data_IF_654480766245
#
_entry.id   IF_654480766245
#
_cell.length_a   1.000
_cell.length_b   1.000
_cell.length_c   1.000
_cell.angle_alpha   90.00
_cell.angle_beta   90.00
_cell.angle_gamma   90.00
#
_symmetry.space_group_name_H-M   'P 1'
#
loop_
_entity.id
_entity.type
_entity.pdbx_description
1 polymer ?
#
# COMPACT_ATOMS: atom_id res chain seq x y z
N UNK A 1 -18.00 1.80 9.03
CA UNK A 1 -18.09 1.39 8.03
C UNK A 1 -19.30 0.89 7.40
N UNK A 2 -20.28 1.43 6.80
CA UNK A 2 -21.43 0.81 6.00
C UNK A 2 -21.15 0.22 4.42
N UNK A 3 -22.01 -0.85 4.29
CA UNK A 3 -22.21 -1.49 3.06
C UNK A 3 -23.22 -0.77 2.29
N UNK A 4 -23.49 -0.21 1.27
CA UNK A 4 -24.72 -0.69 0.48
C UNK A 4 -25.06 -2.07 -0.53
N UNK A 5 -26.24 -1.59 -0.62
CA UNK A 5 -26.93 -3.17 -1.41
C UNK A 5 -25.70 -4.27 -2.15
N UNK A 6 -24.81 -3.35 -3.45
CA UNK A 6 -23.92 -4.02 -3.98
C UNK A 6 -22.75 -4.03 -3.22
N UNK A 7 -22.77 -3.82 -1.69
CA UNK A 7 -21.22 -4.20 -0.50
C UNK A 7 -20.03 -3.11 -0.85
N UNK A 8 -20.37 -1.95 -1.54
CA UNK A 8 -19.35 -1.24 -1.82
C UNK A 8 -19.30 -0.25 -0.02
N UNK A 9 -18.48 0.65 -0.28
CA UNK A 9 -18.01 1.02 1.02
C UNK A 9 -18.31 2.64 0.70
N UNK A 10 -19.11 2.64 2.52
CA UNK A 10 -19.03 3.89 2.74
C UNK A 10 -18.23 4.48 4.35
N UNK A 11 -17.24 5.00 4.34
CA UNK A 11 -16.57 5.50 5.81
C UNK A 11 -17.44 6.65 6.21
N UNK A 12 -17.86 6.41 7.24
CA UNK A 12 -17.65 7.84 8.24
C UNK A 12 -16.94 7.96 9.33
N UNK A 13 -16.29 9.21 9.03
CA UNK A 13 -14.92 9.76 9.87
C UNK A 13 -15.70 10.58 11.11
N UNK A 14 -15.40 9.98 12.26
CA UNK A 14 -15.35 10.43 13.31
C UNK A 14 -13.80 11.12 13.74
N UNK A 15 -13.77 12.35 13.56
CA UNK A 15 -12.05 12.72 13.68
C UNK A 15 -11.97 13.75 13.46
N UNK A 16 -12.27 14.46 14.52
CA UNK A 16 -12.81 16.24 15.29
C UNK A 16 -11.99 16.48 16.89
N UNK A 17 -10.78 16.73 16.68
CA UNK A 17 -9.76 16.31 16.51
C UNK A 17 -9.32 14.80 16.51
N UNK A 18 -8.72 14.04 15.39
CA UNK A 18 -8.56 12.76 15.44
C UNK A 18 -7.37 12.71 16.10
N UNK A 19 -6.73 12.06 17.05
CA UNK A 19 -5.53 11.92 17.80
C UNK A 19 -4.49 11.80 16.91
N UNK A 20 -4.82 11.10 15.38
CA UNK A 20 -3.82 10.38 14.84
C UNK A 20 -3.31 12.13 13.89
N UNK A 21 -4.12 13.34 13.99
CA UNK A 21 -3.38 14.74 13.27
C UNK A 21 -3.04 15.07 13.98
N UNK A 22 -2.62 15.08 15.63
CA UNK A 22 -1.62 15.53 16.60
C UNK A 22 -0.61 15.59 16.95
N UNK A 23 0.00 14.54 16.20
CA UNK A 23 1.16 13.78 15.90
C UNK A 23 2.06 14.86 16.32
N UNK A 24 3.15 15.31 17.05
CA UNK A 24 4.31 16.37 17.22
C UNK A 24 5.59 15.68 16.95
N UNK A 25 6.27 16.48 16.63
CA UNK A 25 7.87 15.54 16.11
C UNK A 25 8.61 15.44 16.82
N UNK A 26 8.41 15.90 18.36
CA UNK A 26 9.02 16.12 19.68
C UNK A 26 7.92 14.82 20.58
N UNK A 27 7.31 14.23 19.70
CA UNK A 27 6.89 12.86 20.26
C UNK A 27 7.48 11.68 19.22
N UNK A 28 7.90 11.99 18.10
CA UNK A 28 8.91 10.60 17.80
C UNK A 28 10.07 10.40 17.59
N UNK A 29 9.82 8.70 18.10
CA UNK A 29 10.91 7.71 19.11
C UNK A 29 11.77 7.60 17.91
N UNK A 30 12.77 8.67 17.60
CA UNK A 30 14.36 8.09 16.35
C UNK A 30 14.93 7.23 16.96
N UNK A 31 14.71 6.44 18.11
CA UNK A 31 15.38 4.84 17.62
C UNK A 31 14.65 4.00 17.09
N UNK A 32 13.18 3.73 16.68
CA UNK A 32 12.25 2.98 16.12
C UNK A 32 12.69 3.05 14.69
N UNK A 33 12.74 4.69 14.15
CA UNK A 33 13.30 4.54 12.62
C UNK A 33 15.01 3.89 12.36
N UNK A 34 15.84 4.22 13.17
CA UNK A 34 17.29 3.93 13.31
C UNK A 34 17.30 2.81 13.42
N UNK A 35 16.33 1.62 14.38
CA UNK A 35 16.42 -0.01 13.88
C UNK A 35 15.76 -0.52 12.83
N UNK A 36 14.48 0.11 12.10
CA UNK A 36 13.74 0.03 11.47
C UNK A 36 14.96 -0.27 10.41
N UNK A 37 14.16 -1.05 9.04
CA UNK A 37 14.57 -1.91 7.86
C UNK A 37 13.82 -0.70 6.57
N UNK A 38 12.74 -0.66 7.01
CA UNK A 38 11.46 -0.01 6.38
C UNK A 38 10.34 1.38 6.98
N UNK A 39 10.76 2.20 6.34
CA UNK A 39 9.66 3.01 6.86
C UNK A 39 8.41 2.94 6.22
N UNK A 40 7.38 3.01 6.46
CA UNK A 40 6.15 2.93 5.69
C UNK A 40 5.21 4.08 6.35
N UNK A 41 4.31 5.24 5.14
CA UNK A 41 3.99 5.82 5.71
C UNK A 41 2.59 6.02 4.29
N UNK A 42 1.62 6.93 4.86
CA UNK A 42 0.09 7.29 4.06
C UNK A 42 -0.23 8.69 3.47
N UNK A 43 -1.33 8.76 3.18
CA UNK A 43 -1.41 9.99 2.84
C UNK A 43 -2.23 11.00 4.05
N UNK A 44 -3.01 9.77 5.41
CA UNK A 44 -3.72 9.65 5.91
C UNK A 44 -3.27 10.83 7.31
N UNK A 45 -1.82 10.83 7.39
CA UNK A 45 -1.31 11.91 8.10
C UNK A 45 -0.46 12.91 7.39
N UNK A 46 -0.82 13.26 6.59
CA UNK A 46 -0.60 14.15 5.84
C UNK A 46 -2.16 15.26 5.71
N UNK A 47 -3.19 14.54 5.97
CA UNK A 47 -4.46 15.45 5.99
C UNK A 47 -4.24 16.73 7.00
N UNK A 48 -3.88 17.18 8.11
CA UNK A 48 -4.22 18.04 8.90
C UNK A 48 -2.58 18.54 9.65
N UNK A 49 -2.34 19.47 10.21
CA UNK A 49 -1.07 20.39 11.13
C UNK A 49 -1.98 19.49 12.45
N UNK A 50 -0.65 19.25 13.16
CA UNK A 50 0.80 19.09 13.19
C UNK A 50 1.18 17.86 12.37
N UNK A 51 0.53 16.56 12.56
CA UNK A 51 0.60 15.64 11.73
C UNK A 51 1.73 15.40 10.66
N UNK A 52 1.04 16.35 9.60
CA UNK A 52 1.71 16.53 8.33
C UNK A 52 3.08 17.30 8.60
N UNK A 53 3.36 18.14 8.73
CA UNK A 53 4.88 18.29 9.06
C UNK A 53 5.52 17.35 10.00
N UNK A 54 5.32 16.72 10.95
CA UNK A 54 5.90 15.28 11.80
C UNK A 54 6.05 14.33 10.73
N UNK A 55 5.14 13.77 9.87
CA UNK A 55 5.54 12.50 9.29
C UNK A 55 6.40 13.55 7.94
N UNK A 56 5.73 14.07 6.98
CA UNK A 56 7.45 14.83 6.43
C UNK A 56 9.04 14.83 6.75
N UNK A 57 9.23 14.74 8.23
CA UNK A 57 10.60 15.40 9.46
C UNK A 57 10.70 13.67 9.16
N UNK A 58 9.96 13.04 9.49
CA UNK A 58 10.02 11.59 9.58
C UNK A 58 10.52 10.94 8.32
N UNK A 59 9.65 11.06 7.47
CA UNK A 59 10.13 10.56 5.93
C UNK A 59 11.35 10.98 5.82
N UNK A 60 12.03 12.40 5.91
CA UNK A 60 13.56 12.83 5.37
C UNK A 60 14.42 12.35 6.43
N UNK A 61 14.11 12.06 7.34
CA UNK A 61 14.86 11.02 9.22
C UNK A 61 15.56 9.95 8.14
N UNK A 62 13.87 9.49 8.26
CA UNK A 62 14.26 7.82 7.99
C UNK A 62 15.49 7.87 6.46
N UNK A 63 15.09 8.69 5.56
CA UNK A 63 15.84 8.76 3.89
C UNK A 63 17.23 8.89 4.71
N UNK A 64 17.79 10.07 5.14
CA UNK A 64 19.13 10.22 5.99
C UNK A 64 19.79 8.94 6.41
N UNK A 65 18.57 7.94 7.02
CA UNK A 65 19.41 6.89 7.84
C UNK A 65 19.54 6.11 7.00
N UNK A 66 19.08 5.66 5.47
CA UNK A 66 19.26 4.84 4.49
C UNK A 66 17.95 4.02 4.86
N UNK A 67 16.95 4.29 5.15
CA UNK A 67 15.21 3.43 5.25
C UNK A 67 15.04 3.00 3.78
N UNK A 68 14.41 1.84 3.91
CA UNK A 68 13.80 2.07 2.16
C UNK A 68 12.49 2.37 3.07
N UNK A 69 12.07 3.21 2.00
CA UNK A 69 10.75 4.24 2.02
C UNK A 69 9.66 3.58 1.08
N UNK A 70 8.51 2.97 1.76
CA UNK A 70 7.33 2.48 1.56
C UNK A 70 6.10 3.29 1.48
N UNK A 71 5.47 3.47 0.89
CA UNK A 71 4.14 4.57 0.54
C UNK A 71 3.19 3.92 -0.16
N UNK A 72 1.80 4.05 0.72
CA UNK A 72 0.23 3.58 0.36
C UNK A 72 -0.36 5.12 0.33
N UNK A 73 -0.72 5.41 -0.12
CA UNK A 73 -1.42 7.00 -0.67
C UNK A 73 -2.99 6.57 0.05
N UNK A 74 -3.56 5.51 0.01
CA UNK A 74 -4.28 5.47 0.49
C UNK A 74 -5.84 6.13 0.45
N UNK A 75 -6.09 6.99 -0.77
CA UNK A 75 -6.97 8.18 -0.62
C UNK A 75 -8.30 7.64 0.23
N UNK A 76 -8.81 8.74 1.30
CA UNK A 76 -9.96 8.89 1.66
C UNK A 76 -10.53 10.67 1.38
N UNK A 77 -11.16 10.46 0.75
CA UNK A 77 -11.51 12.08 -0.09
C UNK A 77 -12.24 12.46 0.67
N UNK A 78 -13.00 12.07 1.80
CA UNK A 78 -13.75 12.23 3.29
C UNK A 78 -12.83 13.52 4.48
N UNK A 79 -11.54 13.08 4.26
CA UNK A 79 -10.73 13.46 5.23
C UNK A 79 -10.16 14.54 4.56
N UNK A 80 -9.94 15.06 3.11
CA UNK A 80 -9.39 16.03 2.60
C UNK A 80 -10.40 17.07 2.53
N UNK A 81 -10.05 18.73 2.46
CA UNK A 81 -10.21 19.36 2.13
C UNK A 81 -10.94 19.80 0.86
N UNK A 82 -9.91 19.66 -0.09
CA UNK A 82 -10.54 19.13 -1.38
C UNK A 82 -9.71 18.46 -2.53
N UNK A 83 -10.24 17.67 -3.40
CA UNK A 83 -9.16 16.82 -4.07
C UNK A 83 -8.18 17.30 -4.32
N UNK A 84 -8.04 18.53 -4.85
CA UNK A 84 -6.81 18.91 -4.99
C UNK A 84 -5.76 19.36 -4.04
N UNK A 85 -6.12 19.06 -3.12
CA UNK A 85 -5.13 19.27 -1.55
C UNK A 85 -4.88 17.19 -1.28
N UNK A 86 -5.38 16.48 -1.96
CA UNK A 86 -5.27 15.29 -1.76
C UNK A 86 -4.20 15.13 -2.62
N UNK A 87 -4.52 15.60 -3.93
CA UNK A 87 -3.36 15.26 -4.94
C UNK A 87 -2.18 15.56 -5.02
N UNK A 88 -1.95 16.67 -4.02
CA UNK A 88 -0.68 17.44 -3.89
C UNK A 88 0.17 16.45 -2.87
N UNK A 89 -0.53 15.97 -1.91
CA UNK A 89 0.51 15.40 -0.86
C UNK A 89 0.41 14.15 -1.34
N UNK A 90 -0.50 13.56 -1.92
CA UNK A 90 -0.33 12.00 -3.13
C UNK A 90 1.28 12.21 -3.73
N UNK A 91 0.81 13.30 -5.10
CA UNK A 91 2.32 13.40 -5.41
C UNK A 91 3.33 13.40 -4.72
N UNK A 92 3.46 14.51 -3.77
CA UNK A 92 4.37 14.37 -2.62
C UNK A 92 5.37 13.11 -1.93
N UNK A 93 4.21 12.24 -1.53
CA UNK A 93 4.43 11.19 -0.96
C UNK A 93 4.96 10.03 -2.35
N UNK A 94 4.65 10.16 -3.57
CA UNK A 94 5.13 9.65 -4.34
C UNK A 94 6.81 9.83 -5.11
N UNK A 95 7.06 11.26 -4.17
CA UNK A 95 8.85 11.52 -5.03
C UNK A 95 9.12 11.48 -3.77
N UNK A 96 8.74 10.75 -2.33
CA UNK A 96 9.58 10.55 -1.41
C UNK A 96 10.24 8.97 -1.26
N UNK A 97 9.02 7.90 -2.70
CA UNK A 97 9.30 6.85 -1.69
C UNK A 97 10.16 5.62 -3.04
N UNK A 98 10.58 4.93 -2.48
CA UNK A 98 11.15 3.47 -3.35
C UNK A 98 10.52 2.92 -3.57
N UNK A 99 8.90 2.29 -3.01
CA UNK A 99 8.34 0.99 -3.00
C UNK A 99 6.87 1.82 -2.91
N UNK A 100 5.84 1.77 -4.08
CA UNK A 100 4.73 2.04 -3.99
C UNK A 100 4.01 1.18 -4.55
N UNK A 101 3.04 0.82 -3.47
CA UNK A 101 1.68 0.38 -3.15
C UNK A 101 0.40 1.40 -3.74
N UNK A 102 -0.17 0.96 -4.83
CA UNK A 102 -1.45 2.21 -5.19
C UNK A 102 -2.63 1.58 -5.93
N UNK A 103 -3.84 1.99 -5.86
CA UNK A 103 -4.80 1.13 -6.34
C UNK A 103 -5.16 1.81 -7.75
N UNK A 104 -6.12 0.75 -8.96
CA UNK A 104 -6.65 1.84 -9.70
C UNK A 104 -7.24 2.56 -10.02
N UNK A 105 -7.43 2.58 -9.47
CA UNK A 105 -8.97 3.89 -8.88
C UNK A 105 -7.60 5.07 -8.33
N UNK A 106 -7.11 4.99 -7.59
CA UNK A 106 -5.92 6.08 -6.77
C UNK A 106 -5.03 6.44 -8.37
N UNK A 107 -4.49 5.80 -9.57
CA UNK A 107 -4.18 5.78 -10.19
C UNK A 107 -4.96 6.46 -11.36
N UNK A 108 -6.13 6.13 -11.09
CA UNK A 108 -7.13 7.12 -12.24
C UNK A 108 -7.27 8.50 -11.56
N UNK A 109 -7.70 9.01 -10.49
CA UNK A 109 -7.37 9.89 -9.79
C UNK A 109 -6.59 11.00 -10.20
N UNK A 110 -5.33 10.20 -9.80
CA UNK A 110 -4.04 10.80 -9.75
C UNK A 110 -3.96 11.77 -11.72
N UNK A 111 -3.88 10.60 -12.43
CA UNK A 111 -3.56 10.62 -13.96
C UNK A 111 -4.49 10.42 -14.73
N UNK A 112 -5.52 9.79 -14.75
CA UNK A 112 -7.12 9.47 -15.94
C UNK A 112 -6.60 8.40 -16.50
N UNK A 113 -5.44 7.58 -16.28
CA UNK A 113 -4.70 6.58 -17.16
C UNK A 113 -4.66 5.33 -16.79
N UNK A 114 -4.48 3.77 -17.89
CA UNK A 114 -4.80 2.59 -16.87
C UNK A 114 -3.49 2.46 -16.09
N UNK A 115 -3.72 1.24 -14.79
CA UNK A 115 -2.76 0.82 -14.28
C UNK A 115 -1.31 0.74 -14.85
N UNK A 116 -1.41 -0.24 -16.03
CA UNK A 116 0.14 -0.19 -16.74
C UNK A 116 0.71 1.09 -17.12
N UNK A 117 0.20 1.92 -17.45
CA UNK A 117 0.46 3.21 -17.41
C UNK A 117 0.95 3.79 -15.96
N UNK A 118 0.05 3.64 -14.77
CA UNK A 118 0.43 4.67 -13.72
C UNK A 118 1.45 3.80 -13.10
N UNK A 119 1.89 2.39 -13.25
CA UNK A 119 3.08 1.98 -13.22
C UNK A 119 4.46 2.23 -13.55
N UNK A 120 4.48 2.54 -15.05
CA UNK A 120 5.39 3.03 -15.54
C UNK A 120 5.63 4.54 -15.20
N UNK A 121 4.48 5.14 -14.88
CA UNK A 121 4.71 6.65 -14.27
C UNK A 121 5.58 6.83 -13.18
N UNK A 122 4.95 5.74 -12.11
CA UNK A 122 6.01 5.77 -10.68
C UNK A 122 7.46 5.52 -11.18
N UNK A 123 7.75 4.65 -12.19
CA UNK A 123 8.78 4.36 -12.12
C UNK A 123 9.68 5.71 -12.62
N UNK A 124 9.23 6.44 -13.54
CA UNK A 124 9.84 7.05 -14.92
C UNK A 124 9.92 8.64 -14.13
N UNK A 125 8.69 8.78 -13.75
CA UNK A 125 8.69 10.02 -13.11
C UNK A 125 8.88 10.40 -11.32
N UNK A 126 9.02 9.37 -10.75
CA UNK A 126 9.09 9.72 -9.34
C UNK A 126 10.06 8.34 -8.95
N UNK A 127 10.67 7.89 -9.80
CA UNK A 127 12.09 7.32 -9.48
C UNK A 127 11.87 5.90 -8.23
N UNK A 128 10.46 5.62 -8.19
CA UNK A 128 9.87 4.36 -7.73
C UNK A 128 10.76 3.22 -8.51
N UNK A 129 11.36 2.21 -7.43
CA UNK A 129 12.13 1.12 -7.54
C UNK A 129 11.06 -0.07 -7.74
N UNK A 130 9.99 0.04 -7.17
CA UNK A 130 8.97 -1.06 -7.45
C UNK A 130 7.34 -0.86 -7.26
N UNK A 131 6.45 -0.52 -8.42
CA UNK A 131 5.34 0.14 -8.27
C UNK A 131 4.60 -1.26 -7.99
N UNK A 132 3.85 -1.29 -6.99
CA UNK A 132 2.80 -2.21 -7.02
C UNK A 132 1.00 -1.94 -6.83
N UNK A 133 0.69 -2.37 -8.26
CA UNK A 133 -0.78 -1.87 -8.47
C UNK A 133 -1.81 -2.67 -8.14
N UNK A 134 -2.53 -2.47 -7.22
CA UNK A 134 -3.81 -3.40 -6.60
C UNK A 134 -5.16 -3.02 -7.47
N UNK A 135 -5.85 -3.98 -8.46
CA UNK A 135 -6.86 -3.98 -9.09
C UNK A 135 -7.97 -5.02 -8.64
N UNK A 136 -8.16 -4.75 -7.07
CA UNK A 136 -9.49 -5.03 -6.71
C UNK A 136 -9.82 -6.80 -6.79
N UNK A 137 -10.13 -7.39 -7.87
CA UNK A 137 -10.95 -8.34 -8.16
C UNK A 137 -10.21 -9.12 -9.44
N UNK A 138 -9.67 -8.03 -10.32
CA UNK A 138 -9.22 -8.22 -11.09
C UNK A 138 -7.63 -8.87 -10.82
N UNK A 139 -6.98 -8.55 -9.46
CA UNK A 139 -6.09 -8.76 -9.40
C UNK A 139 -4.76 -7.82 -8.68
N UNK A 140 -3.83 -7.80 -9.44
CA UNK A 140 -2.63 -7.14 -8.88
C UNK A 140 -1.47 -7.02 -10.65
N UNK A 141 -0.87 -5.64 -10.75
CA UNK A 141 0.61 -5.39 -11.60
C UNK A 141 1.81 -4.97 -10.23
N UNK A 142 2.88 -5.75 -10.27
CA UNK A 142 4.02 -5.57 -9.82
C UNK A 142 4.85 -5.24 -10.90
N UNK A 143 5.86 -3.97 -10.98
CA UNK A 143 6.60 -3.55 -11.58
C UNK A 143 7.99 -2.97 -11.31
N UNK A 144 9.13 -3.71 -12.01
CA UNK A 144 10.57 -2.54 -11.71
C UNK A 144 10.67 -2.41 -13.05
N UNK A 145 12.02 -1.43 -13.28
CA UNK A 145 12.76 -1.20 -14.48
C UNK A 145 12.81 -2.45 -15.31
N UNK A 146 13.21 -4.00 -14.80
CA UNK A 146 13.55 -4.92 -15.50
C UNK A 146 12.45 -6.20 -15.05
N UNK A 147 11.84 -6.51 -14.67
CA UNK A 147 10.30 -7.13 -14.38
C UNK A 147 8.85 -6.45 -14.06
N UNK A 148 8.05 -7.36 -14.67
CA UNK A 148 6.81 -7.63 -14.74
C UNK A 148 5.93 -8.53 -14.11
N UNK A 149 4.98 -8.49 -13.08
CA UNK A 149 4.38 -9.55 -12.84
C UNK A 149 2.94 -9.09 -12.80
N UNK A 150 1.76 -9.97 -13.38
CA UNK A 150 0.72 -9.68 -13.28
C UNK A 150 -0.28 -10.62 -13.25
N UNK A 151 -1.34 -10.70 -12.47
CA UNK A 151 -2.07 -11.91 -11.89
C UNK A 151 -3.40 -12.16 -11.32
N UNK A 152 -4.33 -12.79 -11.83
CA UNK A 152 -5.78 -12.04 -11.36
C UNK A 152 -6.04 -12.62 -10.22
N UNK A 153 -6.91 -12.10 -9.07
CA UNK A 153 -7.04 -12.64 -7.87
C UNK A 153 -7.41 -13.88 -7.51
N UNK A 154 -7.02 -14.96 -6.54
CA UNK A 154 -7.74 -16.17 -6.15
C UNK A 154 -9.21 -15.99 -6.38
N UNK A 155 -9.88 -16.87 -7.13
CA UNK A 155 -11.50 -16.66 -6.68
C UNK A 155 -12.29 -17.33 -5.29
N UNK A 156 -12.24 -15.91 -4.61
CA UNK A 156 -13.14 -16.36 -2.97
C UNK A 156 -14.45 -15.58 -3.24
N UNK A 157 -15.26 -16.03 -1.52
CA UNK A 157 -16.24 -15.14 -1.48
C UNK A 157 -16.39 -13.92 -0.38
N UNK A 158 -16.26 -12.83 -1.29
CA UNK A 158 -15.67 -11.67 0.01
C UNK A 158 -17.23 -11.60 0.57
N UNK A 159 -16.72 -11.71 2.14
CA UNK A 159 -17.57 -11.04 3.05
C UNK A 159 -16.78 -9.57 3.92
N UNK A 160 -16.01 -9.03 3.36
CA UNK A 160 -15.60 -7.90 4.06
C UNK A 160 -14.44 -7.90 3.53
N UNK A 161 -13.85 -7.03 2.80
CA UNK A 161 -12.92 -6.53 1.90
C UNK A 161 -11.90 -5.37 2.72
N UNK A 162 -12.12 -5.06 4.05
CA UNK A 162 -11.72 -3.89 4.80
C UNK A 162 -10.49 -4.40 5.17
N UNK A 163 -9.70 -3.82 4.88
CA UNK A 163 -8.17 -4.06 4.94
C UNK A 163 -7.27 -4.63 3.88
N UNK A 164 -7.89 -5.08 2.87
CA UNK A 164 -7.57 -5.98 2.07
C UNK A 164 -6.35 -5.15 0.89
N UNK A 165 -6.37 -3.77 1.29
CA UNK A 165 -5.53 -3.07 0.69
C UNK A 165 -3.87 -3.29 1.64
N UNK A 166 -4.47 -3.04 2.49
CA UNK A 166 -3.23 -2.80 3.41
C UNK A 166 -2.17 -4.05 4.01
N UNK A 167 -3.51 -5.38 4.08
CA UNK A 167 -2.70 -6.86 4.06
C UNK A 167 -2.09 -7.09 2.74
N UNK A 168 -2.08 -6.59 1.99
CA UNK A 168 -1.67 -6.50 0.62
C UNK A 168 -0.24 -5.77 0.62
N UNK A 169 -0.02 -4.84 0.66
CA UNK A 169 1.05 -4.13 0.99
C UNK A 169 1.94 -4.43 1.99
N UNK A 170 1.34 -4.66 3.36
CA UNK A 170 2.40 -5.22 4.63
C UNK A 170 2.57 -6.66 3.89
N UNK A 171 2.13 -7.41 3.37
CA UNK A 171 2.41 -9.02 2.86
C UNK A 171 3.39 -8.85 1.78
N UNK A 172 3.39 -7.91 0.77
CA UNK A 172 3.99 -7.64 -0.25
C UNK A 172 5.60 -6.90 -0.01
N UNK A 173 5.83 -6.39 1.54
CA UNK A 173 7.17 -5.63 2.17
C UNK A 173 7.55 -6.60 2.94
N UNK A 174 6.92 -7.56 3.42
CA UNK A 174 7.32 -8.68 4.72
C UNK A 174 8.11 -9.69 3.15
N UNK A 175 7.32 -9.91 2.18
CA UNK A 175 8.25 -11.00 1.04
C UNK A 175 9.52 -10.21 0.97
N UNK A 176 9.28 -8.85 0.45
CA UNK A 176 10.58 -8.35 -0.21
C UNK A 176 11.86 -8.40 0.77
N UNK A 177 11.38 -8.22 2.37
CA UNK A 177 12.41 -7.78 3.48
C UNK A 177 12.74 -9.17 3.72
N UNK A 178 12.10 -10.50 3.28
CA UNK A 178 12.70 -11.88 3.20
C UNK A 178 13.85 -12.59 2.44
N UNK A 179 13.51 -11.77 0.84
CA UNK A 179 14.46 -11.96 -0.12
C UNK A 179 15.79 -11.25 0.21
N UNK A 180 15.75 -10.37 1.26
CA UNK A 180 16.84 -9.23 1.84
C UNK A 180 17.72 -8.66 0.08
N UNK A 181 16.58 -8.23 -0.88
CA UNK A 181 17.07 -8.01 -1.98
C UNK A 181 16.94 -6.18 -1.88
N UNK A 182 17.63 -5.47 -2.79
CA UNK A 182 17.53 -4.06 -3.19
C UNK A 182 15.69 -4.09 -4.29
N UNK A 183 15.30 -3.50 -4.10
CA UNK A 183 13.98 -3.60 -5.21
C UNK A 183 14.10 -3.20 -6.61
N UNK A 184 15.24 -2.76 -6.73
CA UNK A 184 16.60 -2.95 -8.74
C UNK A 184 16.74 -4.05 -8.54
N UNK A 185 16.95 -5.08 -8.03
CA UNK A 185 17.60 -6.58 -8.44
C UNK A 185 16.35 -7.65 -8.38
N UNK A 186 15.07 -7.43 -7.70
CA UNK A 186 14.38 -8.18 -8.05
C UNK A 186 14.27 -8.65 -9.81
N UNK A 187 13.79 -10.14 -9.35
CA UNK A 187 13.53 -10.64 -10.88
C UNK A 187 12.08 -10.89 -10.96
N UNK A 188 12.11 -11.36 -12.45
CA UNK A 188 10.63 -11.91 -12.79
C UNK A 188 10.42 -13.07 -11.23
N UNK A 189 10.97 -13.60 -11.28
CA UNK A 189 10.25 -14.52 -9.87
C UNK A 189 10.07 -14.39 -8.54
N UNK A 190 10.88 -13.30 -8.21
CA UNK A 190 10.77 -12.89 -7.29
C UNK A 190 9.39 -12.01 -7.04
N UNK A 191 9.11 -11.29 -8.00
CA UNK A 191 7.66 -10.72 -8.41
C UNK A 191 6.80 -11.31 -7.92
N UNK A 192 6.71 -12.59 -8.64
CA UNK A 192 6.34 -13.59 -8.75
C UNK A 192 5.64 -14.42 -7.19
N UNK A 193 6.96 -14.34 -6.59
CA UNK A 193 7.06 -14.88 -5.83
C UNK A 193 6.00 -13.77 -4.45
N UNK A 194 6.70 -12.27 -4.56
CA UNK A 194 5.90 -11.44 -3.77
C UNK A 194 4.32 -11.11 -3.59
N UNK A 195 4.08 -11.24 -5.13
CA UNK A 195 2.92 -10.37 -5.80
C UNK A 195 1.66 -11.44 -5.50
N UNK A 196 2.21 -13.05 -5.94
CA UNK A 196 1.29 -14.38 -5.64
C UNK A 196 1.15 -14.14 -4.00
N UNK A 197 2.05 -13.80 -3.12
CA UNK A 197 1.62 -13.92 -1.20
C UNK A 197 0.77 -13.37 -1.14
N UNK A 198 1.22 -12.08 -1.85
CA UNK A 198 0.26 -10.42 -1.33
C UNK A 198 -0.81 -10.45 -1.93
N UNK A 199 -1.23 -11.01 -2.80
CA UNK A 199 -2.86 -11.18 -3.32
C UNK A 199 -3.60 -12.17 -2.85
N UNK A 200 -2.56 -13.35 -2.95
CA UNK A 200 -3.70 -14.35 -1.68
C UNK A 200 -3.93 -14.09 -0.49
N UNK A 201 -2.78 -13.31 0.07
CA UNK A 201 -3.05 -12.85 1.78
C UNK A 201 -4.45 -12.39 1.89
N UNK A 202 -4.06 -11.04 0.42
CA UNK A 202 -5.45 -10.09 0.69
C UNK A 202 -6.91 -11.18 -0.12
N UNK A 203 -7.24 -11.74 -1.01
CA UNK A 203 -8.03 -12.18 -0.76
C UNK A 203 -8.71 -13.01 -0.35
N UNK A 204 -7.90 -14.02 0.80
CA UNK A 204 -8.49 -14.13 1.55
C UNK A 204 -8.83 -13.54 3.34
N UNK A 205 -8.43 -12.55 3.03
CA UNK A 205 -8.54 -11.29 4.39
C UNK A 205 -9.47 -11.10 3.99
N UNK A 206 -10.86 -11.09 2.80
CA UNK A 206 -12.25 -10.41 2.52
C UNK A 206 -12.85 -11.26 2.95
N UNK A 207 -12.91 -13.15 3.48
CA UNK A 207 -13.84 -14.13 3.66
C UNK A 207 -14.10 -13.95 5.15
N UNK A 208 -13.66 -12.60 5.88
CA UNK A 208 -13.76 -12.78 7.52
C UNK A 208 -14.06 -10.79 7.47
N UNK A 209 -14.74 -10.74 8.28
CA UNK A 209 -14.65 -9.37 9.18
C UNK A 209 -13.84 -9.04 9.45
N UNK A 210 -13.62 -7.22 9.35
CA UNK A 210 -12.79 -6.58 10.06
C UNK A 210 -11.26 -6.59 9.31
N UNK A 211 -10.75 -5.28 9.29
CA UNK A 211 -8.99 -5.38 8.55
C UNK A 211 -7.91 -5.71 9.34
N UNK A 212 -7.87 -6.06 10.68
CA UNK A 212 -6.73 -6.44 11.46
C UNK A 212 -7.75 -7.72 11.90
N UNK A 213 -8.66 -7.92 12.36
CA UNK A 213 -8.79 -9.57 13.15
C UNK A 213 -8.64 -10.85 11.81
N UNK A 214 -8.87 -10.13 10.05
CA UNK A 214 -9.01 -11.05 9.03
C UNK A 214 -7.51 -11.12 8.09
N UNK A 215 -6.29 -10.75 8.93
CA UNK A 215 -5.31 -10.91 8.38
C UNK A 215 -4.89 -12.39 8.58
N UNK A 216 -4.61 -13.09 7.50
CA UNK A 216 -4.38 -14.84 7.53
C UNK A 216 -2.75 -15.28 7.96
N UNK A 217 -2.95 -16.19 8.77
CA UNK A 217 -1.43 -16.81 8.87
C UNK A 217 -0.35 -17.06 8.02
N UNK A 218 0.69 -17.24 7.92
CA UNK A 218 1.91 -17.52 6.53
C UNK A 218 1.41 -18.83 6.49
N UNK A 219 1.10 -19.57 6.97
CA UNK A 219 0.69 -20.92 6.90
C UNK A 219 -0.49 -21.42 5.70
N UNK A 220 -2.13 -20.05 6.69
CA UNK A 220 -2.79 -20.25 5.35
C UNK A 220 -2.33 -19.86 4.12
N UNK A 221 -1.85 -18.71 4.29
CA UNK A 221 -1.64 -18.22 3.15
C UNK A 221 -0.84 -18.92 1.96
N UNK A 222 0.60 -19.68 2.52
CA UNK A 222 1.13 -20.87 1.53
C UNK A 222 0.09 -22.40 1.21
N UNK A 223 -0.82 -22.92 1.36
CA UNK A 223 -1.51 -23.92 1.95
C UNK A 223 -2.28 -23.22 0.71
N UNK A 224 -3.02 -22.09 0.47
CA UNK A 224 -4.03 -21.41 -0.56
C UNK A 224 -3.58 -21.47 -1.92
N UNK A 225 -2.09 -21.32 -1.66
CA UNK A 225 -1.03 -20.85 -3.04
C UNK A 225 -0.86 -22.44 -3.31
N UNK A 226 -0.95 -23.66 -2.69
CA UNK A 226 -0.75 -24.90 -3.39
C UNK A 226 -1.79 -25.07 -3.75
N UNK A 227 -3.12 -24.58 -3.02
CA UNK A 227 -4.22 -25.74 -3.98
C UNK A 227 -4.74 -24.81 -5.16
N UNK A 228 -4.04 -23.62 -5.36
CA UNK A 228 -4.92 -22.70 -6.32
C UNK A 228 -3.81 -22.71 -7.42
N UNK A 229 -2.49 -23.66 -7.41
CA UNK A 229 -1.46 -24.06 -8.60
C UNK A 229 -2.35 -24.99 -9.27
N UNK A 230 -3.41 -25.82 -9.22
CA UNK A 230 -4.25 -26.87 -9.77
C UNK A 230 -5.53 -25.60 -10.53
N UNK A 231 -4.51 -25.68 -11.41
CA UNK A 231 -6.28 -25.17 -12.71
C UNK A 231 -5.20 -25.52 -14.02
#
# INVERSE_FOLDING_TARGET
VTFDASGDRSFSFARKPGADTQLRWDEVNLHLIDEARVFHFGTLSLTDEPARTTTQQAVAYAKAKGKLITCDPNLREPLWKTPAAAKEQMLWSLTQSDVVKISDNEVAFLWGCSPEEGAQRLLEEFDVKLAMVTLGPDGCLLKTKQALFRAPAPAVHPVDTTGAGDIFGGSAVARLLELGKAPEQLTQDDLSYIGSYALTAASLSTEHSGGIPSIPSKGAVLAAMQTGART
#
